data_IF_948940846325
#
_entry.id   IF_948940846325
#
_cell.length_a   1.000
_cell.length_b   1.000
_cell.length_c   1.000
_cell.angle_alpha   90.00
_cell.angle_beta   90.00
_cell.angle_gamma   90.00
#
_symmetry.space_group_name_H-M   'P 1'
#
loop_
_entity.id
_entity.type
_entity.pdbx_description
1 polymer ?
#
# COMPACT_ATOMS: atom_id res chain seq x y z
N UNK A 1 60.44 22.85 32.73
CA UNK A 1 58.64 22.63 32.20
C UNK A 1 58.48 22.58 30.53
N UNK A 2 57.87 21.04 30.37
CA UNK A 2 57.61 20.85 28.58
C UNK A 2 56.66 20.48 28.64
N UNK A 3 56.40 21.66 27.71
CA UNK A 3 54.22 21.57 27.19
C UNK A 3 54.52 20.04 26.03
N UNK A 4 53.66 19.26 26.05
CA UNK A 4 52.76 18.68 24.94
C UNK A 4 51.58 18.90 24.67
N UNK A 5 51.96 19.19 23.21
CA UNK A 5 50.86 19.52 22.01
C UNK A 5 50.22 18.43 22.01
N UNK A 6 49.64 17.70 22.13
CA UNK A 6 49.02 15.94 21.59
C UNK A 6 47.84 16.92 20.18
N UNK A 7 48.62 16.63 19.07
CA UNK A 7 47.38 16.49 18.00
C UNK A 7 46.59 15.93 18.13
N UNK A 8 45.32 16.14 18.45
CA UNK A 8 44.17 15.51 18.39
C UNK A 8 43.51 15.01 16.34
N UNK A 9 44.36 14.40 15.64
CA UNK A 9 43.68 13.94 14.31
C UNK A 9 42.32 13.56 14.83
N UNK A 10 41.70 14.50 14.03
CA UNK A 10 40.37 14.28 13.66
C UNK A 10 40.15 13.38 12.60
N UNK A 11 39.63 12.07 13.15
CA UNK A 11 39.40 11.19 11.85
C UNK A 11 37.93 11.26 10.93
N UNK A 12 37.98 12.33 9.65
CA UNK A 12 36.49 12.24 9.54
C UNK A 12 36.05 10.80 8.67
N UNK A 13 35.45 10.03 9.59
CA UNK A 13 34.83 9.31 8.86
C UNK A 13 33.73 9.78 7.42
N UNK A 14 33.96 9.11 6.20
CA UNK A 14 33.01 9.46 5.49
C UNK A 14 31.74 9.05 5.68
N UNK A 15 30.82 9.75 6.06
CA UNK A 15 29.20 9.52 5.99
C UNK A 15 29.15 8.66 4.87
N UNK A 16 29.21 7.12 4.30
CA UNK A 16 28.70 6.44 3.46
C UNK A 16 26.91 6.56 3.55
N UNK A 17 26.71 8.11 2.67
CA UNK A 17 25.12 8.00 2.30
C UNK A 17 25.25 6.73 1.59
N UNK A 18 24.50 6.01 2.04
CA UNK A 18 24.04 4.44 1.62
C UNK A 18 23.31 4.66 0.27
N UNK A 19 23.62 4.12 -0.84
CA UNK A 19 22.60 4.22 -2.34
C UNK A 19 21.37 4.34 -1.81
N UNK A 20 20.63 5.64 -1.95
CA UNK A 20 18.88 5.71 -1.95
C UNK A 20 18.67 4.60 -2.63
N UNK A 21 18.39 3.22 -2.62
CA UNK A 21 17.43 2.16 -3.21
C UNK A 21 16.55 3.01 -3.94
N UNK A 22 16.87 3.46 -5.29
CA UNK A 22 15.84 3.97 -6.37
C UNK A 22 14.51 3.01 -6.08
N UNK A 23 13.33 3.70 -6.66
CA UNK A 23 12.17 3.24 -6.46
C UNK A 23 12.50 1.78 -7.47
N UNK A 24 12.43 1.04 -7.35
CA UNK A 24 12.81 -0.48 -7.70
C UNK A 24 11.80 -0.51 -8.88
N UNK A 25 11.96 -0.70 -9.84
CA UNK A 25 11.18 -1.91 -10.83
C UNK A 25 10.30 -2.85 -10.38
N UNK A 26 11.77 -3.72 -9.35
CA UNK A 26 11.30 -4.83 -8.81
C UNK A 26 10.10 -4.87 -7.35
N UNK A 27 10.25 -3.68 -7.42
CA UNK A 27 8.86 -3.49 -6.01
C UNK A 27 7.45 -3.27 -6.93
N UNK A 28 7.52 -2.15 -8.07
CA UNK A 28 6.42 -2.17 -8.75
C UNK A 28 6.00 -3.37 -8.98
N UNK A 29 6.53 -4.33 -9.70
CA UNK A 29 6.32 -5.92 -10.37
C UNK A 29 5.89 -6.50 -8.72
N UNK A 30 6.75 -6.40 -7.71
CA UNK A 30 6.21 -7.44 -6.76
C UNK A 30 4.89 -6.77 -6.21
N UNK A 31 4.51 -5.41 -6.01
CA UNK A 31 3.15 -5.18 -5.80
C UNK A 31 2.24 -5.57 -6.97
N UNK A 32 3.03 -5.65 -8.05
CA UNK A 32 1.79 -6.36 -9.25
C UNK A 32 1.01 -7.79 -9.07
N UNK A 33 2.44 -8.37 -8.20
CA UNK A 33 2.12 -9.99 -8.38
C UNK A 33 1.37 -10.21 -6.61
N UNK A 34 1.56 -9.53 -5.79
CA UNK A 34 0.80 -9.38 -4.81
C UNK A 34 -0.56 -9.38 -5.26
N UNK A 35 -1.36 -8.21 -5.50
CA UNK A 35 -2.81 -7.87 -5.75
C UNK A 35 -2.92 -9.26 -6.16
N UNK A 36 -2.68 -10.37 -6.88
CA UNK A 36 -3.55 -11.42 -7.93
C UNK A 36 -3.55 -11.07 -8.88
N UNK A 37 -4.22 -12.44 -9.85
CA UNK A 37 -4.66 -11.87 -10.82
C UNK A 37 -6.28 -11.19 -11.00
N UNK A 38 -6.67 -11.30 -10.03
CA UNK A 38 -8.13 -10.62 -10.04
C UNK A 38 -8.56 -9.43 -10.04
N UNK A 39 -7.44 -8.47 -9.56
CA UNK A 39 -7.26 -6.74 -9.49
C UNK A 39 -6.48 -6.73 -10.56
N UNK A 40 -7.74 -5.65 -10.86
CA UNK A 40 -6.90 -4.69 -12.12
C UNK A 40 -5.44 -4.00 -12.12
N UNK A 41 -4.82 -4.31 -12.77
CA UNK A 41 -3.37 -3.67 -12.49
C UNK A 41 -2.21 -3.77 -13.25
N UNK A 42 -1.89 -2.49 -13.53
CA UNK A 42 -0.57 -2.16 -14.35
C UNK A 42 0.38 -1.80 -14.10
N UNK A 43 1.73 -1.92 -14.27
CA UNK A 43 2.64 -1.58 -13.72
C UNK A 43 3.17 -0.46 -14.74
N UNK A 44 3.95 0.70 -14.55
CA UNK A 44 4.12 1.41 -14.93
C UNK A 44 5.17 1.88 -14.80
N UNK A 45 6.49 2.39 -16.45
CA UNK A 45 7.37 3.29 -16.33
C UNK A 45 7.06 4.58 -16.49
N UNK A 46 7.42 5.32 -15.68
CA UNK A 46 7.24 6.71 -15.50
C UNK A 46 8.76 7.50 -15.94
N UNK A 47 8.50 8.64 -16.61
CA UNK A 47 9.98 9.62 -17.04
C UNK A 47 9.85 11.01 -15.97
N UNK A 48 10.05 11.80 -15.11
CA UNK A 48 10.19 12.84 -14.38
C UNK A 48 11.18 13.56 -15.19
N UNK A 49 10.71 14.77 -15.32
CA UNK A 49 11.91 15.56 -16.03
C UNK A 49 11.75 16.88 -15.09
N UNK A 50 11.36 16.99 -14.22
CA UNK A 50 11.62 17.77 -12.98
C UNK A 50 12.45 17.69 -12.03
N UNK A 51 14.14 18.18 -12.39
CA UNK A 51 15.49 18.20 -11.34
C UNK A 51 15.18 18.69 -10.07
N UNK A 52 14.21 19.13 -9.91
CA UNK A 52 14.26 19.45 -8.44
C UNK A 52 12.91 18.75 -7.34
N UNK A 53 12.65 17.74 -8.40
CA UNK A 53 11.63 16.92 -7.80
C UNK A 53 12.42 15.83 -6.61
N UNK A 54 11.66 15.77 -5.42
CA UNK A 54 11.91 14.17 -4.75
C UNK A 54 12.09 13.08 -5.39
N UNK A 55 11.19 13.11 -6.57
CA UNK A 55 11.00 11.57 -7.86
C UNK A 55 12.69 11.62 -8.50
N UNK A 56 13.06 10.25 -8.67
CA UNK A 56 14.28 9.54 -9.46
C UNK A 56 13.73 10.43 -11.27
N UNK A 57 14.46 10.76 -12.10
CA UNK A 57 14.41 10.84 -13.28
C UNK A 57 13.50 9.57 -13.76
N UNK A 58 13.32 8.37 -13.42
CA UNK A 58 12.73 7.27 -14.26
C UNK A 58 12.24 6.32 -12.77
N UNK A 59 10.75 6.36 -12.75
CA UNK A 59 10.13 6.29 -11.36
C UNK A 59 9.35 4.46 -12.03
N UNK A 60 9.26 3.68 -11.04
CA UNK A 60 8.35 2.13 -11.67
C UNK A 60 7.14 2.49 -10.25
N UNK A 61 5.75 2.19 -10.96
CA UNK A 61 4.66 2.49 -9.79
C UNK A 61 3.95 1.31 -10.53
N UNK A 62 2.65 0.77 -9.36
CA UNK A 62 1.98 0.09 -9.61
C UNK A 62 0.17 0.44 -9.53
N UNK A 63 0.05 0.79 -10.81
CA UNK A 63 -1.53 1.65 -11.01
C UNK A 63 -2.73 0.38 -10.77
N UNK A 64 -3.71 0.50 -10.02
CA UNK A 64 -4.73 -0.88 -9.66
C UNK A 64 -6.20 -0.69 -9.43
N UNK A 65 -6.62 -0.61 -10.06
CA UNK A 65 -8.16 -0.33 -9.74
C UNK A 65 -9.03 -1.63 -7.90
N UNK A 66 -9.13 -0.85 -6.71
CA UNK A 66 -9.99 -1.32 -5.68
C UNK A 66 -11.34 -0.39 -5.50
N UNK A 67 -12.60 -1.15 -5.29
CA UNK A 67 -13.72 -0.48 -4.69
C UNK A 67 -14.06 0.94 -5.66
N UNK A 68 -14.00 0.65 -7.49
CA UNK A 68 -14.35 1.81 -7.85
C UNK A 68 -13.33 3.16 -7.43
N UNK A 69 -12.22 3.10 -7.56
CA UNK A 69 -11.21 3.48 -7.14
C UNK A 69 -9.71 3.47 -7.84
N UNK A 70 -8.76 4.26 -9.20
CA UNK A 70 -7.44 3.95 -9.30
C UNK A 70 -6.30 4.13 -7.99
N UNK A 71 -5.64 3.43 -7.49
CA UNK A 71 -4.80 3.56 -6.40
C UNK A 71 -3.30 3.75 -7.09
N UNK A 72 -2.39 4.43 -6.60
CA UNK A 72 -0.63 4.86 -7.08
C UNK A 72 -0.02 4.56 -6.47
N UNK A 73 0.96 2.99 -6.15
CA UNK A 73 2.13 2.82 -5.31
C UNK A 73 3.24 2.93 -6.06
N UNK A 74 4.44 3.28 -5.08
CA UNK A 74 5.58 3.32 -5.06
C UNK A 74 6.20 3.11 -3.99
N UNK A 75 7.70 2.43 -4.16
CA UNK A 75 8.61 2.06 -3.36
C UNK A 75 8.59 3.48 -2.10
N UNK A 76 8.58 3.79 -2.94
CA UNK A 76 9.08 4.92 -2.15
C UNK A 76 8.11 6.25 -1.01
N UNK A 77 6.97 6.00 -1.56
CA UNK A 77 5.70 7.21 -0.88
C UNK A 77 4.69 5.90 -0.45
N UNK A 78 4.44 4.80 -0.86
CA UNK A 78 3.23 3.63 -0.38
C UNK A 78 2.28 3.81 -1.38
N UNK A 79 1.26 3.31 -1.08
CA UNK A 79 -0.11 3.34 -2.27
C UNK A 79 -0.91 5.24 -1.38
N UNK A 80 -0.84 5.65 -2.71
CA UNK A 80 -1.97 6.61 -2.51
C UNK A 80 -3.01 6.39 -3.53
N UNK A 81 -4.25 7.80 -3.28
CA UNK A 81 -5.45 7.58 -4.15
C UNK A 81 -4.60 8.12 -5.22
N UNK A 82 -5.18 7.62 -6.76
CA UNK A 82 -5.23 8.08 -8.10
C UNK A 82 -6.45 8.46 -8.47
N UNK A 83 -7.34 8.39 -8.36
CA UNK A 83 -8.75 9.04 -9.00
C UNK A 83 -8.97 10.42 -8.08
N UNK A 84 -9.53 11.13 -9.06
CA UNK A 84 -9.55 12.09 -8.53
C UNK A 84 -10.85 11.86 -8.41
N UNK A 85 -11.91 11.36 -9.02
CA UNK A 85 -13.39 11.43 -8.37
C UNK A 85 -13.57 9.71 -8.26
N UNK A 86 -15.02 9.71 -7.34
CA UNK A 86 -15.45 8.29 -7.66
C UNK A 86 -16.12 7.84 -8.66
N UNK A 87 -16.47 6.75 -8.88
CA UNK A 87 -17.33 6.38 -10.13
C UNK A 87 -17.11 6.59 -11.53
N UNK A 88 -15.82 7.12 -11.90
CA UNK A 88 -14.60 7.50 -13.03
C UNK A 88 -13.69 6.59 -13.35
N UNK A 89 -13.74 5.56 -12.72
CA UNK A 89 -12.44 4.81 -13.14
C UNK A 89 -12.05 4.41 -14.44
N UNK A 90 -13.06 3.72 -15.51
CA UNK A 90 -13.02 3.76 -16.69
C UNK A 90 -12.13 5.08 -17.46
N UNK A 91 -13.03 5.77 -17.51
CA UNK A 91 -12.38 7.38 -17.82
C UNK A 91 -10.91 7.56 -17.47
N UNK A 92 -10.79 7.31 -16.02
CA UNK A 92 -9.52 7.71 -15.50
C UNK A 92 -8.60 6.59 -15.85
N UNK A 93 -8.57 5.45 -16.35
CA UNK A 93 -7.49 4.54 -16.89
C UNK A 93 -7.53 4.86 -18.38
N UNK A 94 -7.88 6.07 -19.14
CA UNK A 94 -7.88 6.53 -20.34
C UNK A 94 -7.09 8.11 -20.02
N UNK A 95 -7.28 8.31 -19.15
CA UNK A 95 -6.31 10.07 -18.29
C UNK A 95 -5.38 9.63 -17.76
N UNK A 96 -4.93 8.69 -17.66
CA UNK A 96 -3.41 8.11 -17.48
C UNK A 96 -2.21 9.43 -16.97
N UNK A 97 -2.38 9.99 -18.50
CA UNK A 97 -1.39 11.24 -18.38
C UNK A 97 -1.49 12.62 -17.03
N UNK A 98 -3.47 12.27 -17.16
CA UNK A 98 -3.49 14.08 -16.87
C UNK A 98 -3.44 13.06 -14.85
N UNK A 99 -3.71 12.20 -14.70
CA UNK A 99 -3.67 11.99 -13.14
C UNK A 99 -2.29 11.87 -12.53
N UNK A 100 -1.16 11.69 -13.32
CA UNK A 100 0.30 11.17 -13.43
C UNK A 100 1.21 12.58 -12.92
N UNK A 101 0.39 13.89 -13.94
CA UNK A 101 0.96 15.10 -13.72
C UNK A 101 0.11 15.72 -12.66
N UNK A 102 -0.62 15.53 -11.83
CA UNK A 102 -1.88 15.88 -10.66
C UNK A 102 -0.85 15.27 -9.53
N UNK A 103 -0.30 14.06 -9.47
CA UNK A 103 0.76 13.58 -8.63
C UNK A 103 1.74 14.55 -8.65
N UNK A 104 2.50 14.85 -9.57
CA UNK A 104 3.76 15.42 -9.73
C UNK A 104 3.83 15.95 -11.39
N UNK A 105 4.09 17.30 -11.36
CA UNK A 105 4.01 17.70 -12.62
C UNK A 105 5.17 17.33 -13.46
N UNK A 106 6.43 17.03 -12.91
CA UNK A 106 7.26 16.28 -13.62
C UNK A 106 6.87 15.36 -14.46
N UNK A 107 5.70 14.58 -14.40
CA UNK A 107 5.54 12.97 -14.71
C UNK A 107 4.83 13.24 -16.02
N UNK A 108 5.98 13.64 -17.38
CA UNK A 108 5.35 13.54 -18.54
C UNK A 108 5.55 12.39 -19.56
N UNK A 109 5.44 11.53 -19.29
CA UNK A 109 5.52 10.06 -20.57
C UNK A 109 5.69 8.99 -19.50
N UNK A 110 5.02 7.79 -19.78
CA UNK A 110 5.02 6.54 -19.24
C UNK A 110 4.58 5.99 -20.21
N UNK A 111 5.14 4.65 -20.22
CA UNK A 111 4.91 3.25 -20.70
C UNK A 111 4.51 2.20 -19.61
N UNK A 112 3.11 1.45 -19.84
CA UNK A 112 2.88 0.52 -19.55
C UNK A 112 3.90 -0.64 -19.69
N UNK A 113 4.28 -1.11 -18.80
CA UNK A 113 5.04 -2.81 -18.81
C UNK A 113 4.13 -3.67 -19.12
N UNK A 114 4.76 -4.52 -19.87
CA UNK A 114 3.85 -6.15 -20.62
C UNK A 114 3.16 -6.50 -19.69
N UNK A 115 2.11 -6.85 -19.63
CA UNK A 115 1.32 -7.69 -18.52
C UNK A 115 1.99 -9.02 -18.13
N UNK A 116 2.90 -9.74 -18.64
CA UNK A 116 3.45 -10.83 -18.36
C UNK A 116 4.60 -10.33 -17.97
N UNK A 117 4.67 -11.21 -16.37
CA UNK A 117 5.51 -10.64 -15.15
C UNK A 117 6.70 -11.02 -15.49
N UNK A 118 7.81 -10.23 -15.43
CA UNK A 118 9.20 -11.08 -15.51
C UNK A 118 9.33 -12.29 -14.40
N UNK A 119 10.16 -12.75 -14.97
CA UNK A 119 10.73 -14.50 -14.63
C UNK A 119 11.42 -14.02 -12.88
N UNK A 120 12.14 -13.16 -12.51
CA UNK A 120 12.81 -12.79 -11.46
C UNK A 120 11.85 -12.17 -10.63
N UNK A 121 10.70 -12.01 -10.88
CA UNK A 121 9.78 -11.26 -9.93
C UNK A 121 9.50 -12.40 -8.96
N UNK A 122 9.65 -12.32 -7.17
CA UNK A 122 8.96 -13.40 -6.51
C UNK A 122 8.66 -12.59 -5.49
N UNK A 123 7.40 -13.05 -4.56
CA UNK A 123 7.16 -12.89 -3.70
C UNK A 123 8.66 -12.79 -2.52
N UNK A 124 8.86 -11.54 -2.10
CA UNK A 124 9.86 -11.49 -0.98
C UNK A 124 9.29 -11.05 0.47
N UNK A 125 7.84 -10.93 0.68
CA UNK A 125 7.56 -10.88 1.51
C UNK A 125 7.09 -9.37 1.74
N UNK A 126 6.78 -9.14 2.29
CA UNK A 126 6.38 -7.50 2.70
C UNK A 126 6.84 -6.84 1.95
N UNK A 127 5.76 -5.56 0.98
CA UNK A 127 6.28 -4.57 0.24
C UNK A 127 6.52 -3.19 1.37
N UNK A 128 7.69 -2.66 1.23
CA UNK A 128 8.00 -1.46 1.68
C UNK A 128 7.14 -0.48 1.70
N UNK A 129 6.67 0.37 2.64
CA UNK A 129 5.57 1.15 2.48
C UNK A 129 3.90 1.11 1.52
N UNK A 130 4.08 -0.93 1.48
CA UNK A 130 3.03 -1.39 0.77
C UNK A 130 1.87 -1.38 1.35
N UNK A 131 1.68 -0.53 3.33
CA UNK A 131 0.35 -0.88 3.97
C UNK A 131 -0.41 -1.52 3.33
N UNK A 132 -1.49 -0.37 2.74
CA UNK A 132 -2.36 -0.81 1.89
C UNK A 132 -2.48 -2.51 0.79
N UNK A 133 -1.77 -2.42 0.01
CA UNK A 133 -1.42 -4.29 -0.49
C UNK A 133 -1.42 -5.12 0.05
N UNK A 134 -0.36 -5.15 1.23
CA UNK A 134 -0.15 -6.19 2.40
C UNK A 134 -1.50 -6.06 3.47
N UNK A 135 -2.33 -5.14 3.55
CA UNK A 135 -3.77 -5.49 4.49
C UNK A 135 -4.20 -6.43 3.23
N UNK A 136 -4.31 -6.27 1.67
CA UNK A 136 -4.93 -6.93 0.77
C UNK A 136 -4.71 -8.04 1.01
N UNK A 137 -3.33 -8.49 1.34
CA UNK A 137 -3.00 -9.93 0.71
C UNK A 137 -3.69 -10.64 2.40
N UNK A 138 -3.47 -10.02 3.55
CA UNK A 138 -3.91 -10.14 5.22
C UNK A 138 -5.06 -10.50 4.90
N UNK A 139 -6.13 -10.20 4.11
CA UNK A 139 -7.13 -10.05 3.90
C UNK A 139 -8.10 -11.56 2.94
N UNK A 140 -7.07 -11.60 1.89
CA UNK A 140 -6.51 -12.93 0.98
C UNK A 140 -6.56 -14.03 1.69
N UNK A 141 -5.01 -14.08 2.31
CA UNK A 141 -4.80 -15.00 3.07
C UNK A 141 -5.73 -15.88 4.38
N UNK A 142 -6.34 -14.60 5.20
CA UNK A 142 -7.47 -14.74 6.32
C UNK A 142 -8.86 -15.88 5.31
N UNK A 143 -9.01 -15.39 3.98
CA UNK A 143 -10.25 -15.92 3.39
C UNK A 143 -9.73 -17.21 2.90
N UNK A 144 -8.57 -17.16 2.25
CA UNK A 144 -8.01 -18.78 1.85
C UNK A 144 -7.83 -19.88 3.08
N UNK A 145 -7.54 -19.46 3.95
CA UNK A 145 -7.45 -20.01 5.27
C UNK A 145 -9.30 -20.12 6.14
N UNK A 146 -10.21 -20.12 4.98
CA UNK A 146 -11.26 -20.48 5.76
C UNK A 146 -12.20 -19.87 6.81
N UNK A 147 -11.87 -18.13 7.02
CA UNK A 147 -11.98 -17.48 8.13
C UNK A 147 -12.83 -16.72 8.07
N UNK A 148 -14.29 -17.14 8.78
CA UNK A 148 -15.74 -16.67 8.32
C UNK A 148 -16.03 -15.24 8.65
N UNK A 149 -15.45 -14.43 7.84
CA UNK A 149 -15.57 -12.77 7.82
C UNK A 149 -16.42 -12.06 7.18
N UNK A 150 -17.44 -11.17 8.28
CA UNK A 150 -18.69 -10.89 8.66
C UNK A 150 -18.38 -9.41 7.68
N UNK A 151 -17.72 -8.83 7.74
CA UNK A 151 -17.29 -7.72 7.60
C UNK A 151 -15.79 -7.40 6.99
N UNK A 152 -15.50 -6.70 6.21
CA UNK A 152 -13.79 -5.85 6.06
C UNK A 152 -13.84 -4.74 5.33
N UNK A 153 -12.92 -4.17 5.92
CA UNK A 153 -12.33 -2.15 5.98
C UNK A 153 -11.17 -2.50 5.78
N UNK A 154 -10.72 -1.64 5.14
CA UNK A 154 -9.54 -0.82 5.58
C UNK A 154 -9.77 0.42 6.26
N UNK A 155 -8.89 0.30 7.18
CA UNK A 155 -8.38 1.47 7.99
C UNK A 155 -7.24 2.61 7.68
N UNK A 156 -7.58 3.68 6.92
CA UNK A 156 -6.42 4.54 6.72
C UNK A 156 -6.60 5.86 7.73
N UNK A 157 -5.40 6.21 8.56
CA UNK A 157 -5.20 7.23 9.40
C UNK A 157 -3.80 7.82 9.15
N UNK A 158 -4.31 9.03 9.55
CA UNK A 158 -3.36 10.15 8.64
C UNK A 158 -2.67 10.62 10.12
N UNK A 159 -0.88 10.65 9.96
CA UNK A 159 -0.49 11.25 11.32
C UNK A 159 0.09 12.56 10.79
N UNK A 160 0.47 13.76 11.76
CA UNK A 160 1.48 14.78 11.30
C UNK A 160 2.65 14.61 11.65
N UNK A 161 3.56 14.81 10.49
CA UNK A 161 5.21 14.74 10.55
C UNK A 161 5.79 15.98 10.49
N UNK A 162 6.92 16.10 10.87
CA UNK A 162 7.75 17.03 10.74
C UNK A 162 7.97 17.46 8.93
N UNK A 163 7.38 18.12 8.51
CA UNK A 163 7.46 18.31 6.91
C UNK A 163 6.10 17.90 5.85
N UNK A 164 5.11 17.28 6.94
CA UNK A 164 3.79 16.57 6.08
C UNK A 164 2.91 15.92 6.89
N UNK A 165 2.37 15.49 6.58
CA UNK A 165 0.99 14.16 6.93
C UNK A 165 1.21 13.39 6.26
N UNK A 166 1.45 11.76 7.06
CA UNK A 166 1.76 10.24 6.41
C UNK A 166 0.78 9.61 7.14
N UNK A 167 0.26 9.18 5.72
CA UNK A 167 -0.97 8.30 5.96
C UNK A 167 -0.26 6.48 6.61
N UNK A 168 -1.06 6.09 6.83
CA UNK A 168 -0.65 4.39 7.54
C UNK A 168 -2.65 4.01 7.30
N UNK A 169 -2.29 2.55 6.85
CA UNK A 169 -3.55 1.62 6.50
C UNK A 169 -2.87 0.32 6.99
N UNK A 170 -4.17 -0.24 7.71
CA UNK A 170 -4.74 -1.53 8.41
C UNK A 170 -5.84 -2.29 8.09
N UNK A 171 -5.99 -3.44 7.99
CA UNK A 171 -6.49 -4.13 7.75
C UNK A 171 -7.69 -4.15 8.97
N UNK A 172 -9.14 -4.42 8.70
CA UNK A 172 -10.07 -4.10 10.00
C UNK A 172 -10.78 -5.19 9.88
N UNK A 173 -11.34 -6.39 10.36
CA UNK A 173 -12.15 -7.33 9.69
C UNK A 173 -12.96 -8.34 10.99
N UNK A 174 -14.10 -8.59 10.85
CA UNK A 174 -15.11 -9.23 11.85
C UNK A 174 -15.66 -10.42 11.86
N UNK A 175 -15.69 -11.28 12.45
CA UNK A 175 -15.74 -12.34 12.49
C UNK A 175 -16.86 -12.72 13.73
N UNK A 176 -17.37 -13.88 14.04
CA UNK A 176 -18.17 -14.51 15.55
C UNK A 176 -17.49 -14.01 16.62
N UNK A 177 -15.78 -14.08 16.38
CA UNK A 177 -15.30 -13.96 17.75
C UNK A 177 -14.91 -12.14 18.30
N UNK A 178 -15.28 -11.22 16.71
CA UNK A 178 -15.22 -10.12 17.66
C UNK A 178 -14.53 -9.20 16.46
N UNK A 179 -13.75 -8.32 16.20
CA UNK A 179 -13.55 -7.44 15.54
C UNK A 179 -11.39 -8.33 15.71
N UNK A 180 -10.94 -7.98 14.31
CA UNK A 180 -9.48 -8.20 14.59
C UNK A 180 -9.01 -7.02 13.69
N UNK A 181 -7.64 -6.88 13.99
CA UNK A 181 -6.86 -6.00 13.41
C UNK A 181 -5.70 -6.34 12.73
N UNK A 182 -5.51 -6.23 11.45
CA UNK A 182 -4.03 -6.80 10.76
C UNK A 182 -3.40 -5.25 10.45
N UNK A 183 -2.11 -5.44 11.58
CA UNK A 183 -1.40 -3.93 10.87
C UNK A 183 -0.05 -4.50 10.79
N UNK A 184 0.42 -4.35 9.73
CA UNK A 184 1.54 -5.26 9.06
C UNK A 184 1.31 -6.57 8.67
N UNK A 185 2.57 -6.65 8.15
CA UNK A 185 3.23 -8.10 7.86
C UNK A 185 3.43 -8.79 8.39
N UNK A 186 3.49 -8.70 10.08
CA UNK A 186 4.00 -9.32 10.75
C UNK A 186 3.15 -10.14 11.58
N UNK A 187 3.13 -11.49 11.36
CA UNK A 187 1.87 -12.35 11.21
C UNK A 187 1.19 -12.45 12.80
N UNK A 188 1.78 -11.79 13.88
CA UNK A 188 1.10 -11.55 15.03
C UNK A 188 0.35 -10.61 15.08
N UNK A 189 -0.88 -10.69 14.68
CA UNK A 189 -1.77 -10.12 14.03
C UNK A 189 -2.87 -10.34 15.69
N UNK A 190 -2.47 -9.63 16.28
CA UNK A 190 -3.15 -9.70 18.32
C UNK A 190 -4.14 -9.42 17.68
N UNK A 191 -5.22 -10.45 17.76
CA UNK A 191 -6.65 -9.84 17.94
C UNK A 191 -7.13 -8.80 18.91
N UNK A 192 -7.21 -7.40 18.65
CA UNK A 192 -7.48 -6.89 19.80
C UNK A 192 -9.39 -7.01 19.50
N UNK A 193 -9.59 -7.54 20.74
CA UNK A 193 -10.57 -7.72 21.21
C UNK A 193 -11.43 -6.36 21.42
N UNK A 194 -11.49 -5.39 20.37
CA UNK A 194 -12.02 -4.37 20.81
C UNK A 194 -13.49 -4.17 20.58
N UNK A 195 -14.70 -3.83 21.96
CA UNK A 195 -15.88 -3.57 21.22
C UNK A 195 -16.00 -3.08 19.87
N UNK A 196 -16.98 -3.24 18.93
CA UNK A 196 -16.96 -2.95 17.60
C UNK A 196 -17.22 -1.59 17.33
N UNK A 197 -16.50 -0.70 17.13
CA UNK A 197 -16.49 0.49 16.46
C UNK A 197 -16.93 1.12 15.16
N UNK A 198 -17.34 1.93 14.57
CA UNK A 198 -17.75 1.92 13.17
C UNK A 198 -16.77 3.93 13.51
N UNK A 199 -16.04 4.37 14.75
CA UNK A 199 -15.48 5.36 15.14
C UNK A 199 -14.05 5.04 14.61
N UNK A 200 -13.53 5.51 13.18
CA UNK A 200 -11.70 5.10 12.88
C UNK A 200 -11.29 5.73 13.95
N UNK A 201 -11.42 7.05 14.23
CA UNK A 201 -10.68 8.55 14.91
C UNK A 201 -10.58 7.57 16.30
N UNK A 202 -11.48 6.78 16.75
CA UNK A 202 -11.05 6.24 18.14
C UNK A 202 -10.58 4.88 18.14
N UNK A 203 -10.33 4.30 16.93
CA UNK A 203 -9.88 2.83 16.47
C UNK A 203 -8.32 3.04 16.23
N UNK A 204 -8.40 4.02 15.48
CA UNK A 204 -6.52 4.66 15.32
C UNK A 204 -6.07 5.23 16.45
N UNK A 205 -6.74 6.09 17.32
CA UNK A 205 -6.01 6.00 18.58
C UNK A 205 -5.37 5.05 19.62
N UNK A 206 -6.72 3.97 19.38
CA UNK A 206 -5.83 2.52 20.22
C UNK A 206 -4.90 1.74 19.41
N UNK A 207 -4.79 1.95 18.09
CA UNK A 207 -3.57 1.30 17.40
C UNK A 207 -2.60 2.00 17.71
N UNK A 208 -2.47 3.58 17.66
CA UNK A 208 -1.30 4.02 17.92
C UNK A 208 -0.47 3.95 19.42
N UNK A 209 0.91 4.13 19.41
CA UNK A 209 1.25 4.65 20.87
C UNK A 209 1.42 5.72 21.58
N UNK A 210 0.95 5.66 22.95
CA UNK A 210 0.69 6.87 23.32
C UNK A 210 1.10 8.62 23.45
N UNK A 211 2.12 8.74 22.74
CA UNK A 211 2.83 9.41 22.47
C UNK A 211 2.68 9.75 20.69
N UNK A 212 2.13 9.49 20.08
CA UNK A 212 1.90 9.55 18.83
C UNK A 212 -0.04 10.24 18.68
N UNK A 213 -0.30 9.73 19.43
CA UNK A 213 -2.27 9.84 19.47
C UNK A 213 -2.42 11.22 18.97
N UNK A 214 -1.86 12.45 20.15
CA UNK A 214 -2.14 13.58 19.46
C UNK A 214 -1.23 14.04 17.73
N UNK A 215 -0.92 13.25 17.28
CA UNK A 215 -0.86 13.56 15.62
C UNK A 215 -1.43 13.17 14.93
N UNK A 216 -2.67 12.38 15.46
CA UNK A 216 -3.80 11.93 14.50
C UNK A 216 -4.52 12.92 13.90
N UNK A 217 -4.37 13.24 12.70
CA UNK A 217 -5.27 14.18 11.76
C UNK A 217 -6.20 13.84 11.76
N UNK A 218 -6.89 12.66 10.77
CA UNK A 218 -7.97 12.16 10.53
C UNK A 218 -8.09 10.34 10.04
N UNK A 219 -8.93 10.24 9.89
CA UNK A 219 -9.20 8.55 9.29
C UNK A 219 -10.19 8.60 8.32
N UNK A 220 -9.69 7.76 7.48
CA UNK A 220 -10.58 7.01 6.73
C UNK A 220 -11.06 5.91 6.33
N UNK A 221 -12.56 5.62 6.25
CA UNK A 221 -12.58 4.10 5.99
C UNK A 221 -13.04 3.72 4.47
N UNK A 222 -12.41 2.54 3.97
CA UNK A 222 -12.71 1.94 2.78
C UNK A 222 -13.03 0.36 2.79
N UNK A 223 -14.60 0.27 2.29
CA UNK A 223 -14.62 -1.13 2.40
C UNK A 223 -14.37 -2.05 1.91
N UNK A 224 -14.50 -3.57 1.66
CA UNK A 224 -13.66 -4.46 1.01
C UNK A 224 -15.01 -5.72 1.26
N UNK A 225 -15.32 -6.08 2.10
CA UNK A 225 -16.69 -7.12 2.42
C UNK A 225 -18.01 -5.81 3.09
N UNK A 226 -19.09 -5.99 2.89
CA UNK A 226 -19.92 -5.09 3.34
C UNK A 226 -20.91 -6.31 4.13
N UNK A 227 -21.78 -6.12 4.82
CA UNK A 227 -22.68 -6.92 5.90
C UNK A 227 -23.90 -6.81 5.01
N UNK A 228 -23.85 -6.06 4.26
CA UNK A 228 -25.44 -5.74 3.30
C UNK A 228 -24.92 -6.60 1.55
N UNK A 229 -23.78 -6.38 1.17
CA UNK A 229 -23.52 -7.09 0.01
C UNK A 229 -23.89 -8.55 0.20
N UNK A 230 -24.90 -9.18 -1.21
CA UNK A 230 -25.70 -9.63 -1.16
C UNK A 230 -24.34 -11.52 -1.20
N UNK A 231 -25.12 -12.74 -1.72
CA UNK A 231 -23.90 -13.44 -2.04
C UNK A 231 -22.90 -13.85 -2.79
N UNK A 232 -23.67 -12.82 -4.11
CA UNK A 232 -23.03 -13.02 -5.93
C UNK A 232 -21.98 -11.62 -5.50
N UNK A 233 -22.06 -10.38 -4.71
CA UNK A 233 -20.82 -9.68 -4.32
C UNK A 233 -19.96 -9.51 -3.71
N UNK A 234 -20.38 -10.50 -2.71
CA UNK A 234 -19.22 -11.72 -1.98
C UNK A 234 -18.73 -12.60 -2.76
N UNK A 235 -19.14 -13.59 -3.83
CA UNK A 235 -18.57 -13.81 -4.69
C UNK A 235 -17.37 -13.39 -5.20
N UNK A 236 -17.92 -12.01 -6.35
CA UNK A 236 -16.65 -10.99 -6.63
C UNK A 236 -15.85 -10.68 -6.30
N UNK A 237 -15.91 -10.92 -4.72
CA UNK A 237 -14.84 -10.31 -3.55
C UNK A 237 -13.68 -11.45 -3.92
N UNK A 238 -14.87 -12.83 -3.43
CA UNK A 238 -14.10 -13.89 -3.40
C UNK A 238 -12.93 -14.57 -4.64
N UNK A 239 -13.68 -13.60 -5.66
CA UNK A 239 -12.62 -13.92 -6.91
C UNK A 239 -11.48 -12.99 -7.46
N UNK A 240 -11.77 -11.77 -6.49
CA UNK A 240 -10.91 -10.76 -7.08
C UNK A 240 -9.58 -11.17 -5.80
N UNK A 241 -10.24 -11.53 -4.75
CA UNK A 241 -8.96 -11.87 -3.70
C UNK A 241 -9.05 -13.28 -3.31
N UNK A 242 -9.81 -14.19 -3.91
CA UNK A 242 -9.42 -16.04 -3.45
C UNK A 242 -9.09 -16.54 -4.46
N UNK A 243 -8.25 -15.29 -5.67
CA UNK A 243 -7.37 -16.25 -6.71
C UNK A 243 -7.59 -17.58 -7.25
N UNK A 244 -8.25 -18.44 -7.54
CA UNK A 244 -8.70 -19.74 -7.88
C UNK A 244 -7.51 -19.64 -9.10
N UNK A 245 -6.06 -20.36 -9.21
CA UNK A 245 -5.53 -20.48 -10.94
C UNK A 245 -6.87 -21.68 -11.00
N UNK A 246 -7.35 -20.88 -12.44
CA UNK A 246 -8.40 -22.24 -12.94
C UNK A 246 -7.69 -22.91 -14.50
N UNK A 247 -6.63 -24.06 -13.55
CA UNK A 247 -6.59 -25.64 -14.18
C UNK A 247 -6.88 -26.70 -13.87
N UNK A 248 -7.32 -27.02 -13.65
CA UNK A 248 -7.66 -29.16 -13.09
C UNK A 248 -8.99 -29.25 -14.25
N UNK A 249 -8.73 -30.08 -14.82
CA UNK A 249 -10.06 -31.36 -15.26
C UNK A 249 -10.80 -30.41 -16.41
N UNK A 250 -10.58 -30.77 -17.69
CA UNK A 250 -11.47 -31.65 -18.52
C UNK A 250 -12.01 -32.81 -18.38
N UNK A 251 -13.07 -33.35 -18.13
CA UNK A 251 -13.92 -34.07 -17.85
C UNK A 251 -14.87 -34.05 -19.84
#
# INVERSE_FOLDING_TARGET
>A
MRYLTASLLLAISPVVVGAIDSPTQESAWQARLMLGEGVWAKVLRIENDNPASPYPATVYATVFEMGGILWFYTGMDGTQSFSLHRGRVEEEKGEMDRLLRAIEPGFKRHDALPDAMPVWVHDRGPLRNGCFINSLVALRDALEHGVPIKQARLLTYYLKRRGGVVGHTVLVYQTDLGLHVVDGPDKDSTPVFLHATDDGLELARRLLPSGQRHRLVTTRWFELISPAADADTRADWLVVVGGRPGWALAG
#
